data_IF_583235802854
#
_entry.id   IF_583235802854
#
_cell.length_a   1.000
_cell.length_b   1.000
_cell.length_c   1.000
_cell.angle_alpha   90.00
_cell.angle_beta   90.00
_cell.angle_gamma   90.00
#
_symmetry.space_group_name_H-M   'P 1'
#
loop_
_entity.id
_entity.type
_entity.pdbx_description
1 polymer ?
#
# COMPACT_ATOMS: atom_id res chain seq x y z
N UNK A 1 -16.45 -37.11 1.77
CA UNK A 1 -16.03 -35.91 1.99
C UNK A 1 -15.72 -35.15 2.73
N UNK A 2 -14.34 -34.74 3.06
CA UNK A 2 -14.22 -33.12 4.12
C UNK A 2 -14.43 -31.89 3.76
N UNK A 3 -15.38 -31.23 4.24
CA UNK A 3 -16.08 -29.86 4.02
C UNK A 3 -14.91 -28.89 4.60
N UNK A 4 -13.60 -28.60 4.08
CA UNK A 4 -12.91 -27.21 4.17
C UNK A 4 -14.08 -25.75 5.07
N UNK A 5 -13.08 -26.10 6.19
CA UNK A 5 -13.90 -24.65 6.44
C UNK A 5 -13.48 -23.30 5.68
N UNK A 6 -13.89 -22.89 5.31
CA UNK A 6 -13.20 -21.24 5.36
C UNK A 6 -13.02 -20.51 6.51
N UNK A 7 -11.68 -20.64 6.97
CA UNK A 7 -11.13 -19.63 7.65
C UNK A 7 -11.44 -18.68 7.57
N UNK A 8 -12.49 -17.80 8.39
CA UNK A 8 -12.97 -16.46 8.16
C UNK A 8 -11.30 -15.62 8.53
N UNK A 9 -11.59 -14.74 7.61
CA UNK A 9 -10.13 -14.10 7.58
C UNK A 9 -10.70 -12.51 8.38
N UNK A 10 -9.78 -12.45 9.57
CA UNK A 10 -9.72 -11.32 10.88
C UNK A 10 -10.58 -10.02 9.69
N UNK A 11 -11.08 -9.45 10.39
CA UNK A 11 -11.64 -8.03 10.04
C UNK A 11 -10.12 -7.03 10.41
N UNK A 12 -9.32 -6.23 9.84
CA UNK A 12 -8.27 -5.48 9.95
C UNK A 12 -9.45 -4.03 10.69
N UNK A 13 -8.74 -4.03 11.59
CA UNK A 13 -8.75 -2.71 12.96
C UNK A 13 -8.92 -1.66 11.46
N UNK A 14 -9.29 -0.30 11.62
CA UNK A 14 -9.11 0.71 10.70
C UNK A 14 -7.36 1.26 10.92
N UNK A 15 -6.96 1.19 11.92
CA UNK A 15 -5.37 1.71 12.31
C UNK A 15 -4.12 0.41 11.46
N UNK A 16 -4.69 -0.78 11.13
CA UNK A 16 -3.60 -1.76 10.34
C UNK A 16 -4.07 -1.65 8.73
N UNK A 17 -5.72 -1.17 8.41
CA UNK A 17 -6.31 -0.62 7.20
C UNK A 17 -5.37 0.47 6.71
N UNK A 18 -4.98 1.68 7.75
CA UNK A 18 -4.93 2.81 7.52
C UNK A 18 -3.05 2.70 6.84
N UNK A 19 -2.67 1.69 7.48
CA UNK A 19 -0.68 1.14 7.82
C UNK A 19 -0.29 0.24 6.66
N UNK A 20 -1.60 -0.23 6.06
CA UNK A 20 -1.49 -1.15 4.52
C UNK A 20 -2.05 -0.49 3.74
N UNK A 21 -2.97 0.62 3.59
CA UNK A 21 -3.00 1.95 2.82
C UNK A 21 -1.53 2.61 2.45
N UNK A 22 -0.95 3.26 3.50
CA UNK A 22 0.03 3.49 3.51
C UNK A 22 1.42 3.26 3.26
N UNK A 23 1.61 1.91 3.46
CA UNK A 23 2.83 1.15 2.86
C UNK A 23 2.63 0.94 1.12
N UNK A 24 1.02 1.06 0.33
CA UNK A 24 0.82 0.50 -0.49
C UNK A 24 1.26 1.88 -1.33
N UNK A 25 0.42 3.22 -1.06
CA UNK A 25 0.90 4.24 -1.47
C UNK A 25 2.06 4.31 -1.35
N UNK A 26 3.11 4.49 -0.36
CA UNK A 26 4.67 4.80 -0.17
C UNK A 26 5.13 3.99 -1.23
N UNK A 27 5.01 2.62 -1.67
CA UNK A 27 6.51 2.03 -1.91
C UNK A 27 6.04 1.98 -3.66
N UNK A 28 4.62 2.30 -3.77
CA UNK A 28 4.22 2.28 -5.27
C UNK A 28 4.08 3.50 -6.00
N UNK A 29 3.86 4.62 -5.20
CA UNK A 29 4.07 6.07 -5.72
C UNK A 29 5.22 6.33 -5.13
N UNK A 30 6.53 6.12 -4.56
CA UNK A 30 7.63 6.51 -4.72
C UNK A 30 8.61 5.96 -5.93
N UNK A 31 8.08 4.91 -6.47
CA UNK A 31 8.91 4.15 -7.38
C UNK A 31 8.28 4.73 -8.28
N UNK A 32 7.28 4.78 -8.66
CA UNK A 32 6.87 5.18 -9.52
C UNK A 32 7.15 6.94 -10.21
N UNK A 33 7.36 7.39 -9.18
CA UNK A 33 7.94 8.61 -9.48
C UNK A 33 9.31 8.69 -9.99
N UNK A 34 10.40 7.88 -9.39
CA UNK A 34 11.43 7.29 -9.63
C UNK A 34 11.27 6.74 -11.49
N UNK A 35 10.58 6.01 -11.34
CA UNK A 35 10.39 5.25 -12.37
C UNK A 35 10.43 6.11 -14.07
N UNK A 36 9.19 7.06 -14.03
CA UNK A 36 9.16 7.73 -14.93
C UNK A 36 9.97 9.39 -14.94
N UNK A 37 10.26 9.46 -13.99
CA UNK A 37 11.86 10.04 -14.48
C UNK A 37 12.94 9.80 -14.87
N UNK A 38 13.41 8.09 -15.08
CA UNK A 38 14.20 8.26 -15.82
C UNK A 38 13.54 7.18 -16.85
N UNK A 39 12.55 6.89 -16.77
CA UNK A 39 11.42 6.54 -18.15
C UNK A 39 10.32 7.24 -18.74
N UNK A 40 10.84 8.47 -19.41
CA UNK A 40 9.87 9.38 -19.51
C UNK A 40 8.96 8.97 -21.03
N UNK A 41 9.59 8.04 -21.62
CA UNK A 41 8.82 7.73 -22.86
C UNK A 41 8.32 6.21 -22.56
N UNK A 42 8.47 5.53 -21.72
CA UNK A 42 8.14 4.17 -21.36
C UNK A 42 6.53 3.76 -21.36
N UNK A 43 6.13 2.93 -21.69
CA UNK A 43 4.26 2.83 -22.26
C UNK A 43 3.83 2.12 -20.57
N UNK A 44 2.67 1.64 -20.89
CA UNK A 44 2.19 1.00 -19.77
C UNK A 44 2.45 -0.06 -19.54
N UNK A 45 3.10 -1.29 -20.49
CA UNK A 45 3.25 -2.43 -20.49
C UNK A 45 4.85 -2.62 -19.77
N UNK A 46 5.85 -1.95 -20.00
CA UNK A 46 6.69 -1.14 -19.31
C UNK A 46 7.14 -1.42 -18.18
N UNK A 47 5.61 -0.56 -17.64
CA UNK A 47 5.57 0.21 -16.29
C UNK A 47 4.83 -1.11 -15.17
N UNK A 48 4.44 -1.82 -16.20
CA UNK A 48 4.07 -3.21 -15.65
C UNK A 48 5.13 -3.95 -14.60
N UNK A 49 5.99 -4.53 -16.17
CA UNK A 49 6.27 -5.33 -16.06
C UNK A 49 7.89 -4.90 -14.84
N UNK A 50 8.08 -4.00 -15.18
CA UNK A 50 9.32 -3.09 -14.32
C UNK A 50 8.62 -3.06 -12.94
N UNK A 51 7.52 -3.02 -12.38
CA UNK A 51 6.43 -3.18 -11.25
C UNK A 51 6.94 -4.47 -11.03
N UNK A 52 6.72 -5.59 -11.50
CA UNK A 52 6.26 -6.78 -11.06
C UNK A 52 7.58 -6.89 -10.52
N UNK A 53 8.75 -6.33 -11.28
CA UNK A 53 10.49 -6.55 -10.65
C UNK A 53 10.86 -6.12 -9.00
N UNK A 54 10.55 -4.82 -9.14
CA UNK A 54 10.39 -3.41 -8.07
C UNK A 54 9.68 -4.08 -7.10
N UNK A 55 8.42 -4.32 -6.84
CA UNK A 55 7.39 -4.92 -5.91
C UNK A 55 8.21 -5.08 -4.60
N UNK A 56 8.84 -6.54 -5.10
CA UNK A 56 8.73 -7.17 -3.81
C UNK A 56 10.21 -5.84 -2.56
N UNK A 57 10.90 -5.64 -3.28
CA UNK A 57 11.86 -4.83 -2.57
C UNK A 57 11.09 -3.42 -1.90
N UNK A 58 10.32 -2.86 -3.13
CA UNK A 58 9.75 -1.33 -2.46
C UNK A 58 8.72 -1.62 -1.29
N UNK A 59 7.96 -2.53 -1.59
CA UNK A 59 7.04 -3.40 -0.12
C UNK A 59 7.73 -2.97 0.89
N UNK A 60 9.15 -3.76 1.07
CA UNK A 60 9.69 -4.03 2.27
C UNK A 60 10.02 -2.63 2.55
N UNK A 61 10.76 -1.63 1.77
CA UNK A 61 11.32 -1.00 2.26
C UNK A 61 10.08 0.19 2.24
N UNK A 62 9.36 0.03 2.41
CA UNK A 62 7.63 1.00 2.45
C UNK A 62 7.28 0.98 4.22
N UNK A 63 7.35 -0.84 4.05
CA UNK A 63 7.12 -0.89 5.93
C UNK A 63 7.92 -0.63 6.73
N UNK A 64 9.34 -0.38 5.99
CA UNK A 64 10.27 0.41 7.08
C UNK A 64 10.08 1.74 7.30
N UNK A 65 9.59 2.06 5.94
CA UNK A 65 9.20 4.19 6.30
C UNK A 65 8.23 4.12 7.27
N UNK A 66 6.70 3.40 6.98
CA UNK A 66 5.66 3.52 7.85
C UNK A 66 6.38 3.16 9.74
N UNK A 67 7.68 2.68 9.80
CA UNK A 67 7.52 1.98 11.10
C UNK A 67 8.73 3.23 11.98
N UNK A 68 8.99 4.00 10.58
CA UNK A 68 10.24 4.90 10.94
C UNK A 68 9.05 6.09 11.47
N UNK A 69 8.27 6.59 10.39
CA UNK A 69 6.94 7.61 11.00
C UNK A 69 6.03 7.73 11.99
N UNK A 70 6.34 5.97 12.74
CA UNK A 70 5.50 5.54 13.89
C UNK A 70 6.45 6.31 15.07
N UNK A 71 7.50 5.76 14.85
CA UNK A 71 8.74 5.80 15.83
C UNK A 71 8.88 7.42 15.55
N UNK A 72 8.78 8.11 14.87
CA UNK A 72 8.81 9.38 14.86
C UNK A 72 7.59 10.01 15.58
N UNK A 73 6.95 9.53 15.76
CA UNK A 73 5.71 10.66 16.28
C UNK A 73 4.29 10.58 15.50
N UNK A 74 4.64 10.18 14.54
CA UNK A 74 3.54 10.32 13.52
C UNK A 74 2.49 9.10 13.51
N UNK A 75 1.11 9.13 13.69
CA UNK A 75 0.15 8.09 13.20
C UNK A 75 -0.49 8.17 12.23
N UNK A 76 -0.66 6.84 11.82
CA UNK A 76 -1.36 7.09 10.57
C UNK A 76 -3.25 6.43 10.79
N UNK A 77 -3.82 7.69 10.76
CA UNK A 77 -5.38 7.58 10.85
C UNK A 77 -5.39 7.06 9.40
N UNK A 78 -6.76 6.38 9.29
CA UNK A 78 -7.54 6.14 8.52
C UNK A 78 -8.54 7.06 7.93
N UNK A 79 -8.97 8.18 7.25
CA UNK A 79 -9.70 9.05 6.63
C UNK A 79 -10.72 8.08 6.68
N UNK A 80 -11.65 9.01 7.14
CA UNK A 80 -13.24 8.49 6.59
C UNK A 80 -13.31 8.31 5.18
N UNK A 81 -13.91 7.04 4.69
CA UNK A 81 -13.85 7.16 3.01
C UNK A 81 -15.44 8.16 2.94
N UNK A 82 -15.42 8.86 1.59
CA UNK A 82 -16.24 9.88 1.07
C UNK A 82 -17.80 8.98 1.86
N UNK A 83 -18.13 8.03 1.72
CA UNK A 83 -19.35 7.42 1.63
C UNK A 83 -20.04 7.29 3.39
N UNK A 84 -18.95 7.49 3.80
CA UNK A 84 -18.97 7.82 5.79
C UNK A 84 -19.56 9.36 5.92
N UNK A 85 -19.20 10.07 5.45
CA UNK A 85 -19.40 11.87 5.18
C UNK A 85 -20.66 11.99 4.79
N UNK A 86 -21.10 11.35 3.38
CA UNK A 86 -22.74 11.42 3.30
C UNK A 86 -23.84 10.68 4.19
N UNK A 87 -23.27 10.14 5.25
CA UNK A 87 -24.03 9.59 6.06
C UNK A 87 -24.60 10.06 7.62
N UNK A 88 -23.97 11.34 7.79
CA UNK A 88 -23.52 12.17 8.88
C UNK A 88 -24.75 13.70 8.50
#
# INVERSE_FOLDING_TARGET
>A
MATKAKKEKPVLTPEEMARKKAVKLIGYHGWLTDWKRDNPEADVEARRAAWGEAKGQRMRDARRVVKRLEKGGLQLVAAPTPEAIAAE
#
